data_IF_333469293916
#
_entry.id   IF_333469293916
#
_cell.length_a   1.000
_cell.length_b   1.000
_cell.length_c   1.000
_cell.angle_alpha   90.00
_cell.angle_beta   90.00
_cell.angle_gamma   90.00
#
_symmetry.space_group_name_H-M   'P 1'
#
loop_
_entity.id
_entity.type
_entity.pdbx_description
1 polymer ?
#
# COMPACT_ATOMS: atom_id res chain seq x y z
N UNK A 1 8.87 12.47 -13.70
CA UNK A 1 8.15 13.40 -14.65
C UNK A 1 7.12 13.10 -13.27
N UNK A 2 7.11 14.81 -12.43
CA UNK A 2 6.06 14.79 -11.34
C UNK A 2 4.22 15.08 -11.84
N UNK A 3 4.28 15.18 -13.40
CA UNK A 3 2.59 15.19 -13.73
C UNK A 3 2.28 14.10 -13.91
N UNK A 4 3.16 13.28 -14.60
CA UNK A 4 2.71 11.67 -15.01
C UNK A 4 2.84 10.78 -13.77
N UNK A 5 3.14 11.11 -12.63
CA UNK A 5 3.40 10.43 -10.60
C UNK A 5 2.04 11.11 -10.40
N UNK A 6 1.81 12.15 -10.76
CA UNK A 6 0.31 12.46 -9.81
C UNK A 6 -0.92 11.73 -10.62
N UNK A 7 -0.48 12.09 -11.96
CA UNK A 7 -2.27 11.29 -12.61
C UNK A 7 -1.86 10.24 -12.04
N UNK A 8 -1.02 9.23 -12.29
CA UNK A 8 -1.08 7.55 -11.98
C UNK A 8 -1.35 7.67 -10.72
N UNK A 9 -0.77 8.03 -9.25
CA UNK A 9 -1.34 7.96 -8.20
C UNK A 9 -3.08 8.46 -7.73
N UNK A 10 -2.97 9.03 -8.67
CA UNK A 10 -4.82 9.88 -8.55
C UNK A 10 -5.48 8.67 -8.93
N UNK A 11 -5.21 7.96 -10.36
CA UNK A 11 -5.81 7.18 -11.30
C UNK A 11 -5.55 5.75 -10.09
N UNK A 12 -5.03 5.48 -9.12
CA UNK A 12 -4.51 4.45 -8.96
C UNK A 12 -5.22 4.27 -7.43
N UNK A 13 -5.38 5.41 -7.04
CA UNK A 13 -6.15 6.06 -5.76
C UNK A 13 -7.56 5.54 -6.18
N UNK A 14 -8.11 6.14 -7.34
CA UNK A 14 -9.25 5.81 -7.52
C UNK A 14 -9.66 4.42 -7.70
N UNK A 15 -8.78 3.89 -8.50
CA UNK A 15 -9.15 1.83 -8.44
C UNK A 15 -9.44 1.72 -7.45
N UNK A 16 -8.74 1.74 -6.26
CA UNK A 16 -9.13 0.87 -4.97
C UNK A 16 -9.97 1.84 -3.96
N UNK A 17 -10.35 3.01 -4.01
CA UNK A 17 -11.19 3.19 -3.84
C UNK A 17 -12.82 3.04 -4.54
N UNK A 18 -12.75 2.54 -5.30
CA UNK A 18 -13.79 1.64 -6.22
C UNK A 18 -13.86 0.17 -5.92
N UNK A 19 -12.58 -0.48 -5.69
CA UNK A 19 -12.65 -1.65 -5.01
C UNK A 19 -12.92 -2.22 -3.20
N UNK A 20 -12.50 -1.26 -2.63
CA UNK A 20 -13.06 -0.65 -1.51
C UNK A 20 -14.98 -0.82 -1.33
N UNK A 21 -15.14 0.07 -2.65
CA UNK A 21 -16.59 0.38 -2.74
C UNK A 21 -17.82 -0.95 -3.31
N UNK A 22 -16.83 -1.50 -4.38
CA UNK A 22 -17.42 -3.02 -5.33
C UNK A 22 -16.30 -3.94 -4.89
N UNK A 23 -16.18 -4.54 -3.89
CA UNK A 23 -15.28 -5.86 -3.49
C UNK A 23 -15.31 -7.06 -4.73
N UNK A 24 -16.29 -7.69 -5.17
CA UNK A 24 -16.85 -8.54 -5.77
C UNK A 24 -16.52 -8.15 -7.03
N UNK A 25 -16.94 -7.22 -7.98
CA UNK A 25 -16.53 -6.49 -8.95
C UNK A 25 -14.50 -6.20 -9.64
N UNK A 26 -14.52 -5.68 -8.63
CA UNK A 26 -13.01 -5.79 -8.14
C UNK A 26 -12.28 -6.80 -8.17
N UNK A 27 -12.82 -8.08 -7.30
CA UNK A 27 -12.38 -9.52 -7.54
C UNK A 27 -12.75 -9.96 -9.19
N UNK A 28 -13.51 -9.67 -9.32
CA UNK A 28 -13.87 -10.29 -11.17
C UNK A 28 -12.77 -9.41 -12.09
N UNK A 29 -12.88 -8.16 -11.91
CA UNK A 29 -11.37 -7.53 -12.64
C UNK A 29 -10.66 -8.00 -12.58
N UNK A 30 -10.02 -8.74 -11.51
CA UNK A 30 -8.67 -9.25 -11.39
C UNK A 30 -8.58 -10.63 -11.61
N UNK A 31 -9.47 -11.31 -11.65
CA UNK A 31 -9.18 -12.75 -12.27
C UNK A 31 -9.29 -12.30 -13.90
N UNK A 32 -10.48 -11.64 -14.54
CA UNK A 32 -10.57 -11.46 -15.54
C UNK A 32 -9.01 -11.13 -16.42
N UNK A 33 -8.59 -10.29 -15.62
CA UNK A 33 -7.29 -9.38 -16.32
C UNK A 33 -5.99 -10.38 -15.86
N UNK A 34 -5.68 -11.02 -15.21
CA UNK A 34 -4.35 -11.62 -14.67
C UNK A 34 -4.65 -13.34 -14.54
N UNK A 35 -5.09 -13.28 -15.96
CA UNK A 35 -5.45 -14.70 -16.93
C UNK A 35 -4.87 -15.72 -16.33
N UNK A 36 -3.21 -15.74 -16.68
CA UNK A 36 -1.95 -16.43 -16.35
C UNK A 36 -1.79 -16.65 -14.99
N UNK A 37 -2.90 -16.00 -13.84
CA UNK A 37 -2.63 -16.53 -12.46
C UNK A 37 -3.66 -17.37 -12.16
N UNK A 38 -4.48 -17.86 -13.03
CA UNK A 38 -5.09 -19.22 -13.01
C UNK A 38 -6.27 -19.17 -11.23
N UNK A 39 -6.60 -17.83 -10.69
CA UNK A 39 -7.31 -17.20 -9.43
C UNK A 39 -8.44 -17.92 -9.71
N UNK A 40 -8.72 -18.81 -8.66
CA UNK A 40 -10.29 -19.22 -8.07
C UNK A 40 -11.07 -17.74 -7.92
N UNK A 41 -11.67 -18.00 -8.57
CA UNK A 41 -12.81 -16.62 -7.94
C UNK A 41 -13.67 -16.44 -6.60
N UNK A 42 -14.01 -17.73 -6.22
CA UNK A 42 -14.64 -17.59 -5.16
C UNK A 42 -13.30 -17.73 -4.08
N UNK A 43 -11.94 -18.03 -4.26
CA UNK A 43 -10.94 -17.38 -3.13
C UNK A 43 -10.44 -16.12 -3.36
N UNK A 44 -10.83 -15.17 -4.25
CA UNK A 44 -10.41 -13.96 -4.65
C UNK A 44 -11.19 -13.30 -4.20
N UNK A 45 -13.16 -13.32 -4.04
CA UNK A 45 -13.66 -12.38 -3.76
C UNK A 45 -13.53 -12.96 -1.79
N UNK A 46 -13.42 -14.19 -1.68
CA UNK A 46 -13.44 -14.09 -0.08
C UNK A 46 -12.45 -13.40 0.17
N UNK A 47 -10.93 -13.24 -0.21
CA UNK A 47 -10.19 -12.61 0.12
C UNK A 47 -10.47 -11.18 0.26
N UNK A 48 -10.36 -10.83 -1.15
CA UNK A 48 -11.08 -8.96 -0.90
C UNK A 48 -12.13 -8.50 0.25
N UNK A 49 -12.72 -9.89 0.29
CA UNK A 49 -13.91 -9.55 1.97
C UNK A 49 -13.18 -9.10 2.85
N UNK A 50 -12.23 -10.33 3.14
CA UNK A 50 -11.67 -10.03 4.21
C UNK A 50 -10.75 -8.71 4.53
N UNK A 51 -10.07 -8.39 3.15
CA UNK A 51 -9.20 -7.16 2.93
C UNK A 51 -10.22 -6.30 3.31
N UNK A 52 -11.04 -6.09 3.02
CA UNK A 52 -12.49 -4.77 2.89
C UNK A 52 -13.06 -4.78 4.41
N UNK A 53 -13.23 -5.61 5.06
CA UNK A 53 -13.66 -6.25 6.46
C UNK A 53 -13.00 -5.64 7.53
N UNK A 54 -12.02 -6.22 7.02
CA UNK A 54 -10.14 -6.13 7.89
C UNK A 54 -9.53 -4.61 7.88
N UNK A 55 -10.25 -3.67 7.02
CA UNK A 55 -9.75 -2.23 6.98
C UNK A 55 -8.09 -2.09 6.30
N UNK A 56 -7.89 -2.87 5.93
CA UNK A 56 -6.04 -2.99 5.58
C UNK A 56 -6.00 -2.11 4.82
N UNK A 57 -6.44 -0.98 4.27
CA UNK A 57 -6.08 0.14 3.31
C UNK A 57 -6.26 1.56 4.33
N UNK A 58 -6.90 0.75 5.20
CA UNK A 58 -7.83 2.02 6.20
C UNK A 58 -9.12 2.01 6.47
N UNK A 59 -9.34 2.94 7.89
CA UNK A 59 -10.78 2.80 8.46
C UNK A 59 -11.60 3.81 6.78
N UNK A 60 -12.68 3.03 6.26
CA UNK A 60 -13.39 3.16 5.68
C UNK A 60 -14.45 4.47 5.90
N UNK A 61 -15.16 4.62 6.67
CA UNK A 61 -15.68 5.89 7.58
C UNK A 61 -14.53 7.18 7.19
N UNK A 62 -13.12 7.23 8.13
CA UNK A 62 -12.44 8.16 7.99
C UNK A 62 -12.04 7.98 6.51
N UNK A 63 -11.54 7.44 5.52
CA UNK A 63 -11.59 7.68 3.88
C UNK A 63 -12.58 8.81 3.44
N UNK A 64 -13.91 7.68 3.53
CA UNK A 64 -15.62 8.53 2.93
C UNK A 64 -15.57 10.40 3.64
N UNK A 65 -15.09 10.24 4.69
CA UNK A 65 -15.10 11.43 5.45
C UNK A 65 -14.44 12.38 5.26
N UNK A 66 -12.78 12.37 4.25
CA UNK A 66 -12.01 13.01 4.09
C UNK A 66 -10.86 13.49 5.04
N UNK A 67 -11.04 12.51 6.73
CA UNK A 67 -10.36 12.65 7.44
C UNK A 67 -9.32 11.86 7.39
N UNK A 68 -8.94 11.04 6.96
CA UNK A 68 -7.95 10.15 5.91
C UNK A 68 -7.69 10.11 4.79
N UNK A 69 -6.52 10.06 3.77
CA UNK A 69 -6.77 10.41 2.39
C UNK A 69 -6.14 8.88 2.09
N UNK A 70 -6.63 8.06 1.23
CA UNK A 70 -6.49 7.38 0.86
C UNK A 70 -4.93 6.94 0.22
N UNK A 71 -4.08 5.80 0.64
CA UNK A 71 -2.66 5.93 0.30
C UNK A 71 -1.59 6.59 1.05
N UNK A 72 -2.26 7.44 2.29
CA UNK A 72 -0.89 8.18 3.16
C UNK A 72 -0.35 7.09 3.42
N UNK A 73 1.02 7.58 3.18
CA UNK A 73 2.16 6.78 4.14
C UNK A 73 2.10 6.50 5.81
N UNK A 74 2.47 4.98 5.64
CA UNK A 74 2.58 4.83 7.08
C UNK A 74 4.12 5.23 7.89
N UNK A 75 4.42 6.78 8.15
CA UNK A 75 6.23 6.51 8.15
C UNK A 75 6.42 6.24 9.48
N UNK A 76 4.85 6.17 10.26
CA UNK A 76 5.70 5.39 11.83
C UNK A 76 5.93 3.99 11.55
N UNK A 77 5.28 3.20 10.88
CA UNK A 77 5.01 1.95 11.05
C UNK A 77 6.56 1.79 10.40
N UNK A 78 6.79 2.19 9.26
CA UNK A 78 7.92 1.95 8.23
C UNK A 78 9.21 2.27 9.46
N UNK A 79 8.93 3.49 9.94
CA UNK A 79 10.46 4.09 10.84
C UNK A 79 10.70 2.67 12.11
N UNK A 80 9.68 1.88 12.49
CA UNK A 80 9.68 0.92 13.56
C UNK A 80 10.13 -0.29 12.70
N UNK A 81 9.78 -0.74 11.28
CA UNK A 81 10.52 -1.83 10.97
C UNK A 81 11.82 -1.59 10.24
N UNK A 82 12.08 -0.52 9.70
CA UNK A 82 13.31 -0.15 9.84
C UNK A 82 14.45 -0.19 11.35
N UNK A 83 13.65 0.50 12.40
CA UNK A 83 14.71 0.53 13.61
C UNK A 83 15.24 -1.46 13.56
N UNK A 84 13.36 -2.13 14.08
CA UNK A 84 14.19 -3.79 14.11
C UNK A 84 14.59 -4.25 13.34
N UNK A 85 15.21 -4.01 12.19
CA UNK A 85 16.09 -4.74 10.85
C UNK A 85 17.50 -3.75 11.06
N UNK A 86 17.38 -2.63 11.71
CA UNK A 86 18.97 -2.11 12.08
C UNK A 86 19.37 -2.83 13.46
N UNK A 87 18.77 -2.95 14.97
CA UNK A 87 18.76 -3.92 15.71
C UNK A 87 19.37 -5.41 15.62
N UNK A 88 18.72 -5.73 14.58
CA UNK A 88 19.07 -7.14 14.00
C UNK A 88 20.18 -7.35 13.18
N UNK A 89 20.82 -6.15 12.88
CA UNK A 89 21.81 -6.05 11.89
C UNK A 89 22.00 -6.37 10.69
N UNK A 90 20.90 -6.59 10.35
CA UNK A 90 20.36 -6.60 8.63
C UNK A 90 21.14 -5.65 7.56
N UNK A 91 21.54 -4.20 8.11
CA UNK A 91 22.09 -3.21 7.17
C UNK A 91 23.32 -3.48 7.38
N UNK A 92 24.22 -3.26 5.73
CA UNK A 92 25.66 -3.00 5.63
C UNK A 92 25.93 -1.79 5.02
N UNK A 93 27.44 -0.86 5.87
CA UNK A 93 27.57 -0.20 4.77
C UNK A 93 28.20 -0.42 3.39
N UNK A 94 28.74 0.51 2.70
CA UNK A 94 29.41 0.30 1.35
C UNK A 94 30.28 -0.83 1.23
N UNK A 95 31.36 -0.92 2.21
CA UNK A 95 32.22 -2.33 2.22
C UNK A 95 31.80 -3.55 2.92
N UNK A 96 30.26 -3.27 2.96
CA UNK A 96 29.38 -4.87 3.44
C UNK A 96 29.99 -5.24 4.80
N UNK A 97 30.23 -4.05 5.85
CA UNK A 97 30.18 -4.24 7.15
C UNK A 97 28.75 -4.10 7.98
N UNK A 98 28.80 -4.73 8.65
CA UNK A 98 27.15 -5.02 9.58
C UNK A 98 26.83 -2.99 10.20
N UNK A 99 25.87 -2.10 9.91
CA UNK A 99 25.84 -1.14 10.65
C UNK A 99 24.95 -1.15 11.08
N UNK A 100 24.63 -0.40 12.37
CA UNK A 100 23.14 0.01 13.03
C UNK A 100 22.96 1.15 13.02
N UNK A 101 23.33 2.18 11.43
CA UNK A 101 22.48 3.56 11.20
C UNK A 101 20.98 3.01 10.51
N UNK A 102 19.87 3.33 10.86
CA UNK A 102 18.92 3.01 10.68
C UNK A 102 18.47 4.06 9.62
N UNK A 103 17.65 4.01 8.34
CA UNK A 103 17.60 4.81 7.61
C UNK A 103 16.22 5.24 7.54
N UNK A 104 16.04 6.83 7.49
CA UNK A 104 14.74 7.50 8.05
C UNK A 104 13.82 7.50 6.93
N UNK A 105 12.72 6.68 6.72
CA UNK A 105 11.52 6.65 6.98
C UNK A 105 10.97 7.90 5.64
N UNK A 106 11.09 9.02 6.87
CA UNK A 106 10.20 10.26 5.93
C UNK A 106 11.13 10.76 4.84
N UNK A 107 12.40 10.43 4.43
CA UNK A 107 13.53 10.59 3.48
C UNK A 107 13.26 9.89 1.92
N UNK A 108 12.50 8.75 2.73
CA UNK A 108 12.37 7.61 1.40
C UNK A 108 10.82 8.05 0.64
N UNK A 109 9.82 8.34 1.18
CA UNK A 109 8.38 8.39 0.93
C UNK A 109 7.66 9.95 0.93
N UNK A 110 7.36 10.11 -0.31
CA UNK A 110 6.19 11.31 -0.45
C UNK A 110 5.01 11.40 -0.67
N UNK A 111 3.70 11.75 0.65
CA UNK A 111 2.65 11.74 0.02
C UNK A 111 1.79 13.77 -1.16
N UNK A 112 3.43 14.16 -1.83
CA UNK A 112 2.63 15.15 -2.55
C UNK A 112 2.09 14.88 -3.55
N UNK A 113 1.99 13.68 -3.83
CA UNK A 113 1.10 13.05 -5.11
C UNK A 113 -0.48 12.97 -5.41
N UNK A 114 -0.78 12.51 -3.89
CA UNK A 114 -1.51 12.09 -3.08
C UNK A 114 -2.60 13.23 -3.43
N UNK A 115 -2.46 14.21 -3.20
CA UNK A 115 -3.56 15.40 -3.70
C UNK A 115 -3.26 15.87 -5.04
#
# INVERSE_FOLDING_TARGET
>A
DPKLVRAFVKAAKRGYEYAYEHPDEASEILVKEAKDANLDIKFVKRSMKMIVDGQYWGNRADIKSGKFVFGTTDVKGAQAYFNFLSKEGAYTDSKGKVTHKTPQAKELSTDEFLK
#
